data_IF_644439212965
#
_entry.id   IF_644439212965
#
_cell.length_a   1.000
_cell.length_b   1.000
_cell.length_c   1.000
_cell.angle_alpha   90.00
_cell.angle_beta   90.00
_cell.angle_gamma   90.00
#
_symmetry.space_group_name_H-M   'P 1'
#
loop_
_entity.id
_entity.type
_entity.pdbx_description
1 polymer ?
#
# COMPACT_ATOMS: atom_id res chain seq x y z
N UNK A 1 -9.21 27.66 4.92
CA UNK A 1 -8.41 26.33 5.21
C UNK A 1 -7.97 26.39 4.44
N UNK A 2 -6.15 25.80 4.23
CA UNK A 2 -6.11 25.06 2.89
C UNK A 2 -6.12 23.99 3.24
N UNK A 3 -6.78 23.52 1.75
CA UNK A 3 -6.58 21.90 1.41
C UNK A 3 -5.71 20.78 1.85
N UNK A 4 -5.82 20.06 2.98
CA UNK A 4 -4.85 19.11 2.94
C UNK A 4 -4.90 17.99 2.15
N UNK A 5 -3.33 17.76 1.42
CA UNK A 5 -3.55 16.64 0.44
C UNK A 5 -3.66 15.26 1.66
N UNK A 6 -4.51 14.00 1.16
CA UNK A 6 -4.62 13.17 2.07
C UNK A 6 -3.03 12.49 2.20
N UNK A 7 -2.24 12.64 0.88
CA UNK A 7 -1.24 11.71 0.38
C UNK A 7 -0.32 12.48 1.54
N UNK A 8 -0.32 14.04 1.37
CA UNK A 8 1.07 14.46 2.70
C UNK A 8 0.83 14.15 4.03
N UNK A 9 -0.56 13.94 4.16
CA UNK A 9 -0.92 13.64 5.32
C UNK A 9 -0.95 12.26 5.80
N UNK A 10 -0.67 11.65 4.90
CA UNK A 10 0.19 9.79 5.24
C UNK A 10 1.26 10.13 5.54
N UNK A 11 2.30 10.75 4.68
CA UNK A 11 3.44 11.23 4.99
C UNK A 11 3.30 11.72 6.26
N UNK A 12 3.39 12.86 6.39
CA UNK A 12 3.01 13.97 7.62
C UNK A 12 2.86 12.94 9.10
N UNK A 13 2.25 11.90 9.04
CA UNK A 13 2.00 10.92 10.67
C UNK A 13 3.30 9.84 10.49
N UNK A 14 3.41 9.58 9.69
CA UNK A 14 4.85 8.50 9.03
C UNK A 14 5.97 9.26 9.74
N UNK A 15 6.28 10.34 9.61
CA UNK A 15 7.24 11.12 9.56
C UNK A 15 7.46 11.64 10.79
N UNK A 16 6.21 11.84 11.85
CA UNK A 16 5.91 12.48 12.99
C UNK A 16 5.85 11.71 14.14
N UNK A 17 5.70 10.88 13.67
CA UNK A 17 5.88 8.87 14.74
C UNK A 17 6.24 7.92 13.95
N UNK A 18 7.39 7.97 13.60
CA UNK A 18 7.84 6.51 13.39
C UNK A 18 8.01 5.52 13.95
N UNK A 19 7.93 5.44 15.05
CA UNK A 19 7.14 4.44 16.19
C UNK A 19 6.64 3.63 15.62
N UNK A 20 5.44 4.06 14.92
CA UNK A 20 4.48 3.26 14.02
C UNK A 20 4.71 2.39 13.18
N UNK A 21 5.47 3.05 12.56
CA UNK A 21 6.44 2.85 11.47
C UNK A 21 7.31 1.11 11.78
N UNK A 22 8.39 1.66 12.81
CA UNK A 22 9.19 0.61 13.01
C UNK A 22 8.17 -0.55 13.95
N UNK A 23 6.95 -0.36 14.51
CA UNK A 23 6.12 -1.47 15.08
C UNK A 23 5.59 -2.48 14.02
N UNK A 24 5.39 -1.69 12.42
CA UNK A 24 5.11 -2.47 11.90
C UNK A 24 5.81 -3.09 11.07
N UNK A 25 7.08 -2.99 10.77
CA UNK A 25 8.33 -3.53 10.68
C UNK A 25 8.68 -4.60 11.15
N UNK A 26 9.11 -4.14 12.65
CA UNK A 26 9.55 -5.53 13.42
C UNK A 26 8.32 -6.17 13.69
N UNK A 27 7.08 -6.39 13.43
CA UNK A 27 6.22 -7.56 13.58
C UNK A 27 6.70 -8.46 12.04
N UNK A 28 6.53 -7.80 11.24
CA UNK A 28 6.67 -7.99 9.73
C UNK A 28 8.14 -9.01 10.06
N UNK A 29 8.91 -8.61 9.73
CA UNK A 29 10.33 -8.76 9.64
C UNK A 29 10.43 -10.17 10.76
N UNK A 30 10.23 -9.86 12.14
CA UNK A 30 9.86 -11.32 13.15
C UNK A 30 9.31 -12.25 12.45
N UNK A 31 8.31 -12.57 11.68
CA UNK A 31 7.42 -13.29 11.48
C UNK A 31 8.28 -13.79 10.11
N UNK A 32 8.67 -12.65 8.91
CA UNK A 32 9.31 -13.42 8.05
C UNK A 32 10.96 -14.03 8.62
N UNK A 33 10.79 -13.80 9.46
CA UNK A 33 12.49 -14.26 9.99
C UNK A 33 12.27 -15.84 10.69
N UNK A 34 11.34 -16.10 11.18
CA UNK A 34 10.76 -16.97 11.47
C UNK A 34 10.36 -18.06 10.33
N UNK A 35 9.81 -17.62 9.41
CA UNK A 35 9.06 -18.35 8.57
C UNK A 35 10.82 -18.57 7.30
N UNK A 36 11.70 -17.81 7.34
CA UNK A 36 12.91 -18.42 6.95
C UNK A 36 13.10 -19.24 7.45
N UNK A 37 13.35 -19.14 8.83
CA UNK A 37 14.23 -20.27 9.70
C UNK A 37 13.32 -21.86 9.66
N UNK A 38 11.92 -22.10 9.65
CA UNK A 38 11.10 -23.15 9.53
C UNK A 38 11.53 -23.47 8.38
N UNK A 39 11.12 -22.49 6.89
CA UNK A 39 11.77 -22.93 5.52
C UNK A 39 12.62 -23.84 5.57
N UNK A 40 14.04 -23.29 6.18
CA UNK A 40 15.32 -23.33 6.43
C UNK A 40 15.41 -24.99 6.54
N UNK A 41 15.07 -24.64 8.02
CA UNK A 41 14.89 -25.99 8.90
C UNK A 41 14.19 -27.23 8.12
N UNK A 42 13.23 -26.95 7.94
CA UNK A 42 12.27 -28.03 6.81
C UNK A 42 12.98 -28.59 5.46
N UNK A 43 14.07 -27.58 4.80
CA UNK A 43 14.54 -27.87 4.34
C UNK A 43 16.35 -28.89 4.19
N UNK A 44 16.15 -28.32 5.26
CA UNK A 44 17.94 -29.37 6.11
C UNK A 44 17.48 -30.75 5.62
N UNK A 45 16.33 -30.78 6.87
CA UNK A 45 15.61 -31.89 7.37
C UNK A 45 15.37 -32.74 6.11
N UNK A 46 14.71 -32.05 5.30
CA UNK A 46 14.51 -32.59 3.59
C UNK A 46 15.71 -33.52 3.24
N UNK A 47 16.84 -32.66 2.98
CA UNK A 47 18.43 -33.44 2.85
C UNK A 47 18.71 -34.07 3.57
N UNK A 48 18.19 -34.28 4.92
CA UNK A 48 18.56 -35.29 5.54
C UNK A 48 18.21 -36.82 5.44
N UNK A 49 17.55 -36.75 4.72
CA UNK A 49 16.73 -37.86 4.17
C UNK A 49 16.63 -38.13 2.57
N UNK A 50 17.74 -37.87 2.00
CA UNK A 50 18.12 -38.34 0.65
C UNK A 50 18.74 -39.32 0.90
N UNK A 51 18.91 -39.99 -0.14
CA UNK A 51 20.05 -41.70 -0.35
C UNK A 51 21.33 -40.67 -0.89
N UNK A 52 21.67 -40.00 -0.62
CA UNK A 52 23.47 -39.31 -1.08
C UNK A 52 24.46 -40.83 -0.73
N UNK A 53 24.85 -41.17 -2.13
CA UNK A 53 26.21 -42.39 -1.67
C UNK A 53 27.53 -41.29 -2.42
N UNK A 54 28.16 -42.27 -1.68
CA UNK A 54 29.77 -41.69 -1.44
C UNK A 54 29.91 -40.97 -3.37
N UNK A 55 29.95 -42.08 -4.04
CA UNK A 55 29.85 -41.17 -5.42
C UNK A 55 29.13 -40.25 -5.76
N UNK A 56 27.88 -39.87 -5.44
CA UNK A 56 27.56 -38.23 -5.70
C UNK A 56 28.00 -37.40 -5.18
N UNK A 57 28.87 -37.82 -3.87
CA UNK A 57 29.71 -36.49 -3.18
C UNK A 57 30.83 -36.47 -3.95
N UNK A 58 31.31 -36.99 -4.92
CA UNK A 58 32.43 -37.28 -5.60
C UNK A 58 32.05 -36.17 -6.82
N UNK A 59 30.78 -36.62 -7.58
CA UNK A 59 30.19 -35.78 -8.28
C UNK A 59 30.03 -34.22 -8.29
N UNK A 60 29.87 -34.05 -6.94
CA UNK A 60 29.40 -32.84 -6.43
C UNK A 60 30.58 -31.89 -6.46
N UNK A 61 31.75 -32.82 -6.00
CA UNK A 61 32.75 -31.83 -5.92
C UNK A 61 34.07 -31.69 -7.16
N UNK A 62 33.41 -32.56 -8.03
CA UNK A 62 33.98 -32.30 -9.47
C UNK A 62 34.38 -30.95 -10.09
N UNK A 63 33.16 -29.78 -9.59
CA UNK A 63 33.53 -28.75 -10.02
C UNK A 63 32.75 -28.75 -11.65
N UNK A 64 32.51 -30.06 -12.13
CA UNK A 64 32.15 -29.80 -13.75
C UNK A 64 30.61 -29.60 -13.68
N UNK A 65 29.75 -28.34 -14.05
CA UNK A 65 28.43 -28.20 -14.09
C UNK A 65 27.31 -29.44 -14.92
N UNK A 66 27.86 -30.33 -15.50
CA UNK A 66 27.09 -31.60 -16.15
C UNK A 66 27.19 -32.72 -14.98
N UNK A 67 28.27 -32.97 -14.64
CA UNK A 67 28.19 -33.70 -14.02
C UNK A 67 27.10 -33.71 -12.31
N UNK A 68 27.34 -31.91 -11.76
CA UNK A 68 26.42 -31.79 -10.87
C UNK A 68 24.99 -31.89 -10.78
N UNK A 69 24.27 -31.24 -12.61
CA UNK A 69 23.51 -31.19 -12.95
C UNK A 69 22.49 -32.70 -12.79
N UNK A 70 23.76 -33.82 -13.61
CA UNK A 70 22.90 -35.41 -13.24
C UNK A 70 23.13 -35.89 -12.22
N UNK A 71 23.79 -35.59 -11.19
CA UNK A 71 23.52 -35.87 -9.81
C UNK A 71 22.64 -35.30 -8.96
N UNK A 72 22.36 -33.84 -9.27
CA UNK A 72 21.07 -33.24 -8.55
C UNK A 72 19.69 -33.99 -9.24
N UNK A 73 19.84 -34.24 -10.47
CA UNK A 73 18.50 -34.94 -11.00
C UNK A 73 18.37 -36.34 -10.68
N UNK A 74 19.22 -36.99 -10.46
CA UNK A 74 19.78 -38.52 -9.73
C UNK A 74 19.47 -38.78 -8.30
N UNK A 75 19.60 -37.30 -7.39
CA UNK A 75 19.49 -37.04 -5.85
C UNK A 75 17.87 -37.21 -6.03
N UNK A 76 17.44 -36.39 -6.62
CA UNK A 76 15.57 -35.93 -6.63
C UNK A 76 15.08 -36.97 -7.35
N UNK A 77 15.48 -38.05 -8.18
CA UNK A 77 14.28 -38.75 -8.98
C UNK A 77 13.93 -39.79 -7.84
N UNK A 78 12.99 -39.72 -7.74
CA UNK A 78 12.19 -40.69 -6.69
C UNK A 78 11.75 -39.95 -5.42
N UNK A 79 12.35 -39.04 -5.15
CA UNK A 79 12.15 -37.96 -3.64
C UNK A 79 11.40 -36.78 -3.99
N UNK A 80 11.17 -36.59 -5.44
CA UNK A 80 9.90 -35.26 -5.32
C UNK A 80 8.55 -34.92 -4.69
N UNK A 81 8.02 -36.16 -4.39
CA UNK A 81 6.67 -36.81 -3.56
C UNK A 81 7.03 -35.86 -2.05
N UNK A 82 8.17 -36.39 -2.02
CA UNK A 82 8.25 -36.27 -0.66
C UNK A 82 9.12 -34.71 -0.44
N UNK A 83 9.37 -34.07 -1.38
CA UNK A 83 9.88 -32.80 -1.20
C UNK A 83 7.99 -31.95 -2.19
N UNK A 84 7.42 -32.01 -2.56
CA UNK A 84 6.55 -31.19 -2.78
C UNK A 84 5.28 -31.60 -0.68
N UNK A 85 5.55 -32.66 -0.84
CA UNK A 85 4.51 -32.75 0.74
C UNK A 85 5.20 -32.27 1.82
N UNK A 86 6.65 -32.20 2.01
CA UNK A 86 7.06 -31.13 2.85
C UNK A 86 7.00 -29.68 2.84
N UNK A 87 6.86 -29.49 1.66
CA UNK A 87 7.25 -27.94 1.28
C UNK A 87 5.61 -27.18 1.12
N UNK A 88 4.53 -28.26 1.04
CA UNK A 88 2.90 -28.01 0.85
C UNK A 88 2.60 -27.62 2.43
N UNK A 89 3.44 -28.89 3.09
CA UNK A 89 2.92 -28.50 4.29
C UNK A 89 3.80 -27.41 5.58
N UNK A 90 4.76 -27.52 4.82
CA UNK A 90 5.38 -25.96 5.58
C UNK A 90 5.09 -24.97 4.95
N UNK A 91 4.58 -24.44 3.96
CA UNK A 91 4.19 -23.24 3.52
C UNK A 91 2.80 -23.18 3.66
N UNK A 92 1.62 -24.02 3.79
CA UNK A 92 0.58 -23.90 5.05
C UNK A 92 1.03 -23.28 6.03
N UNK A 93 2.06 -24.30 6.95
CA UNK A 93 2.05 -23.50 8.29
C UNK A 93 2.42 -22.40 8.57
N UNK A 94 3.40 -21.95 7.35
CA UNK A 94 3.78 -20.42 7.11
C UNK A 94 2.79 -19.38 7.07
N UNK A 95 1.67 -20.28 6.42
CA UNK A 95 0.57 -19.40 5.48
C UNK A 95 -0.56 -18.92 6.94
N UNK A 96 -0.84 -19.57 7.74
CA UNK A 96 -1.81 -20.17 8.59
C UNK A 96 -1.08 -18.82 9.85
N UNK A 97 0.05 -18.82 10.32
CA UNK A 97 1.06 -17.97 11.41
C UNK A 97 1.04 -16.73 10.49
N UNK A 98 1.33 -16.24 9.10
CA UNK A 98 1.27 -14.95 8.00
C UNK A 98 -0.53 -14.78 9.07
N UNK A 99 -1.56 -15.37 8.56
CA UNK A 99 -2.97 -14.85 8.68
C UNK A 99 -2.63 -14.13 10.09
N UNK A 100 -2.40 -15.02 11.17
CA UNK A 100 -3.13 -14.59 12.52
C UNK A 100 -1.93 -13.50 12.98
N UNK A 101 -0.60 -13.35 12.52
CA UNK A 101 0.00 -12.32 12.85
C UNK A 101 -0.36 -11.17 11.97
N UNK A 102 -0.61 -11.73 10.84
CA UNK A 102 -1.22 -10.02 10.30
C UNK A 102 -2.23 -9.67 10.48
N UNK A 103 -3.18 -10.28 10.96
CA UNK A 103 -4.54 -10.00 11.66
C UNK A 103 -4.55 -9.00 13.00
N UNK A 104 -3.58 -9.23 13.63
CA UNK A 104 -3.12 -8.95 15.27
C UNK A 104 -2.62 -8.00 14.61
N UNK A 105 -1.22 -7.71 14.06
CA UNK A 105 -0.73 -5.88 13.85
C UNK A 105 -1.63 -5.31 13.07
N UNK A 106 -2.69 -5.70 11.94
CA UNK A 106 -2.75 -4.64 11.33
C UNK A 106 -4.32 -3.81 12.36
N UNK A 107 -4.66 -4.70 13.07
CA UNK A 107 -5.87 -4.31 14.16
C UNK A 107 -5.12 -3.29 15.51
N UNK A 108 -3.63 -3.40 15.65
CA UNK A 108 -3.03 -2.43 16.50
C UNK A 108 -2.85 -1.68 15.51
N UNK A 109 -2.28 -1.49 14.03
CA UNK A 109 -2.13 -0.84 13.77
C UNK A 109 -3.40 0.53 13.34
N UNK A 110 -4.71 -0.33 12.25
CA UNK A 110 -5.46 0.62 11.75
C UNK A 110 -6.43 1.24 13.31
N UNK A 111 -6.76 0.58 14.64
CA UNK A 111 -7.35 1.37 15.25
C UNK A 111 -6.54 2.36 15.69
N UNK A 112 -4.90 2.52 16.08
CA UNK A 112 -4.27 3.88 16.41
C UNK A 112 -4.54 4.80 14.94
N UNK A 113 -4.76 4.50 13.77
CA UNK A 113 -4.64 5.59 12.95
C UNK A 113 -6.13 5.95 13.09
N UNK A 114 -6.94 4.97 13.14
CA UNK A 114 -8.47 5.44 12.71
C UNK A 114 -8.87 6.51 14.01
N UNK A 115 -8.45 6.50 15.57
CA UNK A 115 -8.50 7.02 16.47
C UNK A 115 -7.72 7.85 16.23
N UNK A 116 -6.76 8.23 15.87
CA UNK A 116 -5.79 9.66 15.93
C UNK A 116 -6.43 10.51 14.62
N UNK A 117 -6.76 10.19 13.13
CA UNK A 117 -7.83 10.96 12.45
C UNK A 117 -8.97 11.33 13.10
N UNK A 118 -9.28 10.58 14.02
CA UNK A 118 -10.79 11.45 14.69
C UNK A 118 -10.52 12.13 15.55
N UNK A 119 -9.41 11.83 16.70
CA UNK A 119 -9.38 12.99 17.55
C UNK A 119 -9.21 14.38 16.77
N UNK A 120 -8.31 14.10 15.50
CA UNK A 120 -8.04 15.49 14.89
C UNK A 120 -9.27 16.18 14.19
N UNK A 121 -10.28 15.49 13.97
CA UNK A 121 -11.53 15.66 13.36
C UNK A 121 -12.49 16.45 14.53
N UNK A 122 -12.02 16.00 15.78
CA UNK A 122 -12.95 16.34 16.75
C UNK A 122 -12.21 18.35 17.48
N UNK A 123 -10.77 18.04 17.84
CA UNK A 123 -10.34 19.36 17.80
C UNK A 123 -10.70 20.50 16.92
N UNK A 124 -11.09 19.87 15.55
CA UNK A 124 -11.02 20.90 14.75
C UNK A 124 -12.73 21.33 14.37
N UNK A 125 -13.66 21.02 15.16
CA UNK A 125 -15.10 20.80 15.24
C UNK A 125 -15.17 21.89 16.29
N UNK A 126 -14.69 21.59 17.44
CA UNK A 126 -14.20 22.77 18.71
C UNK A 126 -13.78 23.80 18.29
N UNK A 127 -12.90 24.06 17.30
CA UNK A 127 -12.37 25.26 17.04
C UNK A 127 -13.59 26.22 16.63
N UNK A 128 -14.31 25.13 15.89
CA UNK A 128 -14.75 26.07 14.74
C UNK A 128 -16.55 26.34 15.61
N UNK A 129 -16.79 25.63 16.56
CA UNK A 129 -17.80 26.18 17.28
C UNK A 129 -17.51 27.10 18.67
N UNK A 130 -16.27 27.09 18.49
CA UNK A 130 -15.55 28.06 20.15
C UNK A 130 -15.63 29.55 19.10
N UNK A 131 -15.39 29.69 18.02
CA UNK A 131 -15.06 30.95 17.02
C UNK A 131 -16.55 31.84 16.87
N UNK A 132 -18.43 30.82 16.92
CA UNK A 132 -19.09 31.93 16.39
C UNK A 132 -19.99 31.93 18.29
N UNK A 133 -19.18 31.35 19.19
CA UNK A 133 -20.08 32.02 20.15
C UNK A 133 -19.45 33.07 20.95
N UNK A 134 -20.65 34.39 21.14
CA UNK A 134 -19.89 35.24 21.80
C UNK A 134 -19.93 35.47 23.62
N UNK A 135 -19.00 35.52 24.45
CA UNK A 135 -19.01 35.29 25.91
C UNK A 135 -20.10 35.15 26.85
N UNK A 136 -21.23 34.30 26.51
CA UNK A 136 -22.18 34.63 27.88
C UNK A 136 -22.03 33.29 28.80
N UNK A 137 -21.54 33.71 30.06
CA UNK A 137 -20.96 32.70 31.13
C UNK A 137 -22.02 31.82 31.39
N UNK A 138 -21.94 30.15 30.58
CA UNK A 138 -22.02 28.66 31.32
C UNK A 138 -21.25 28.69 31.93
N UNK A 139 -21.39 28.19 33.25
CA UNK A 139 -20.79 27.52 34.26
C UNK A 139 -20.01 26.37 33.94
N UNK A 140 -19.12 26.12 32.85
CA UNK A 140 -18.77 24.48 32.85
C UNK A 140 -18.46 23.32 34.48
N UNK A 141 -19.85 22.74 34.36
CA UNK A 141 -19.64 21.44 35.42
C UNK A 141 -18.71 20.38 35.21
N UNK A 142 -17.64 20.11 35.90
CA UNK A 142 -16.96 19.38 35.87
C UNK A 142 -17.23 18.06 35.23
N UNK A 143 -16.55 17.19 34.75
CA UNK A 143 -16.72 15.72 34.42
C UNK A 143 -17.21 15.18 35.83
N UNK A 144 -18.19 14.78 36.53
CA UNK A 144 -18.63 14.13 37.37
C UNK A 144 -18.37 12.43 37.20
N UNK A 145 -17.97 11.83 38.91
CA UNK A 145 -17.26 10.83 39.23
C UNK A 145 -17.94 9.76 38.57
N UNK A 146 -19.28 9.82 37.76
CA UNK A 146 -20.02 8.79 37.58
C UNK A 146 -19.41 8.16 36.35
N UNK A 147 -18.77 9.03 35.04
CA UNK A 147 -17.98 8.87 34.16
C UNK A 147 -16.92 7.84 34.51
N UNK A 148 -15.80 8.02 35.56
CA UNK A 148 -15.38 7.12 35.80
C UNK A 148 -15.65 5.59 36.24
N UNK A 149 -17.00 5.77 36.97
CA UNK A 149 -17.32 4.46 37.45
C UNK A 149 -17.86 3.78 36.09
N UNK A 150 -18.36 4.36 34.79
CA UNK A 150 -18.97 3.61 33.50
C UNK A 150 -17.64 3.34 32.72
N UNK A 151 -16.62 3.89 32.91
CA UNK A 151 -15.35 3.13 32.16
C UNK A 151 -14.84 1.93 32.91
N UNK A 152 -14.87 1.67 34.20
CA UNK A 152 -14.23 0.33 34.97
C UNK A 152 -15.11 -0.79 34.85
N UNK A 153 -16.31 -0.59 34.51
CA UNK A 153 -17.59 -1.45 34.10
C UNK A 153 -17.75 -1.79 32.57
N UNK A 154 -16.21 -1.32 31.46
CA UNK A 154 -16.50 -1.51 30.11
C UNK A 154 -15.69 -3.15 29.28
N UNK A 155 -15.60 -3.89 30.71
CA UNK A 155 -14.21 -4.74 30.00
C UNK A 155 -15.54 -6.14 29.34
N UNK A 156 -16.30 -6.79 29.19
CA UNK A 156 -17.26 -7.30 28.30
C UNK A 156 -16.97 -6.96 27.26
N UNK A 157 -17.67 -5.93 27.12
CA UNK A 157 -17.90 -5.11 25.49
C UNK A 157 -16.77 -5.16 24.68
N UNK A 158 -15.69 -4.43 25.28
CA UNK A 158 -14.52 -4.43 24.71
C UNK A 158 -13.42 -5.70 23.91
N UNK A 159 -14.07 -6.63 24.87
CA UNK A 159 -13.77 -8.15 24.52
C UNK A 159 -14.52 -8.43 23.29
N UNK A 160 -15.77 -8.27 23.30
CA UNK A 160 -16.59 -9.55 21.83
C UNK A 160 -16.03 -8.28 20.87
N UNK A 161 -15.97 -6.93 20.94
CA UNK A 161 -15.83 -5.81 19.91
C UNK A 161 -14.47 -6.28 19.26
N UNK A 162 -13.29 -6.53 20.40
CA UNK A 162 -11.81 -7.03 19.65
C UNK A 162 -11.60 -8.57 18.68
N UNK A 163 -12.46 -9.65 19.62
CA UNK A 163 -12.59 -10.73 18.94
C UNK A 163 -13.49 -10.58 17.47
N UNK A 164 -14.45 -9.73 17.22
CA UNK A 164 -14.97 -9.43 15.60
C UNK A 164 -14.37 -8.72 15.04
N UNK A 165 -13.63 -7.82 15.25
CA UNK A 165 -12.77 -7.01 14.47
C UNK A 165 -11.44 -8.67 14.14
N UNK A 166 -10.95 -9.12 15.20
CA UNK A 166 -9.67 -9.85 14.60
C UNK A 166 -10.30 -11.08 13.57
N UNK A 167 -11.75 -11.69 13.78
CA UNK A 167 -12.18 -12.66 12.69
C UNK A 167 -12.55 -12.38 11.50
N UNK A 168 -13.03 -10.72 11.64
CA UNK A 168 -13.29 -10.14 9.95
C UNK A 168 -11.86 -9.66 9.60
N UNK A 169 -10.99 -9.42 10.37
CA UNK A 169 -9.54 -9.04 9.53
C UNK A 169 -8.95 -10.51 9.14
N UNK A 170 -8.85 -11.39 10.38
CA UNK A 170 -8.35 -12.91 10.09
C UNK A 170 -8.80 -13.37 8.24
N UNK A 171 -10.26 -13.41 8.04
CA UNK A 171 -10.77 -13.61 7.22
C UNK A 171 -10.79 -13.13 5.66
N UNK A 172 -9.89 -11.45 6.10
CA UNK A 172 -9.49 -10.60 5.10
C UNK A 172 -8.25 -11.00 4.63
N UNK A 173 -7.16 -11.58 5.65
CA UNK A 173 -5.94 -11.63 5.20
C UNK A 173 -5.75 -13.50 5.08
N UNK A 174 -6.76 -13.81 5.20
CA UNK A 174 -6.98 -15.51 4.55
C UNK A 174 -7.37 -15.30 3.11
N UNK A 175 -8.35 -14.25 2.62
CA UNK A 175 -9.05 -14.47 1.59
C UNK A 175 -7.90 -13.62 0.58
N UNK A 176 -6.89 -13.24 0.82
CA UNK A 176 -5.49 -12.20 0.30
C UNK A 176 -4.53 -13.68 -0.06
N UNK A 177 -4.46 -14.61 1.35
CA UNK A 177 -3.30 -15.72 1.06
C UNK A 177 -3.76 -16.03 0.04
N UNK A 178 -5.37 -16.61 -0.19
CA UNK A 178 -5.70 -17.76 -0.81
C UNK A 178 -5.62 -17.16 -2.79
N UNK A 179 -6.07 -15.80 -2.66
CA UNK A 179 -5.61 -14.82 -3.79
C UNK A 179 -4.66 -15.23 -4.36
N UNK A 180 -3.17 -14.63 -3.44
CA UNK A 180 -2.23 -15.02 -3.83
C UNK A 180 -1.47 -16.64 -4.39
N UNK A 181 -2.01 -17.76 -3.33
CA UNK A 181 -2.03 -19.35 -4.18
C UNK A 181 -2.80 -18.73 -5.57
N UNK A 182 -4.03 -19.02 -5.47
CA UNK A 182 -4.54 -18.89 -6.67
C UNK A 182 -3.79 -18.33 -8.10
N UNK A 183 -3.38 -16.98 -7.70
CA UNK A 183 -2.28 -16.43 -8.91
C UNK A 183 -0.89 -16.99 -9.11
N UNK A 184 -0.46 -17.54 -7.56
CA UNK A 184 0.94 -18.39 -8.17
C UNK A 184 -0.13 -19.72 -9.22
N UNK A 185 -0.43 -20.35 -8.56
CA UNK A 185 -0.86 -21.65 -9.66
C UNK A 185 -1.84 -20.84 -10.91
N UNK A 186 -2.31 -20.31 -11.10
CA UNK A 186 -2.72 -19.44 -12.33
C UNK A 186 -1.10 -19.45 -13.13
N UNK A 187 -0.38 -18.64 -12.64
CA UNK A 187 1.40 -18.21 -12.94
C UNK A 187 2.07 -19.76 -13.77
N UNK A 188 1.58 -20.67 -12.98
CA UNK A 188 2.21 -22.01 -12.90
C UNK A 188 1.59 -22.48 -14.08
N UNK A 189 0.17 -22.35 -13.89
CA UNK A 189 -0.51 -23.29 -15.34
C UNK A 189 -0.81 -22.59 -16.63
N UNK A 190 -0.17 -20.74 -17.02
CA UNK A 190 0.00 -20.74 -17.53
C UNK A 190 1.69 -21.08 -18.23
N UNK A 191 2.24 -21.62 -17.81
CA UNK A 191 3.78 -21.79 -17.72
C UNK A 191 3.61 -23.16 -18.69
N UNK A 192 2.89 -24.37 -17.88
CA UNK A 192 2.52 -25.68 -18.13
C UNK A 192 1.68 -25.69 -19.60
N UNK A 193 0.91 -24.78 -19.34
CA UNK A 193 0.13 -24.37 -21.12
C UNK A 193 0.88 -23.59 -21.81
N UNK A 194 1.59 -22.77 -21.90
CA UNK A 194 2.85 -22.54 -22.97
C UNK A 194 3.73 -23.72 -23.53
N UNK A 195 4.17 -24.76 -22.05
CA UNK A 195 5.00 -25.64 -22.31
C UNK A 195 4.27 -26.70 -23.18
N UNK A 196 2.98 -27.11 -23.05
CA UNK A 196 2.38 -28.19 -24.04
C UNK A 196 1.97 -27.13 -25.71
N UNK A 197 1.57 -26.17 -25.56
CA UNK A 197 1.44 -25.95 -26.88
C UNK A 197 2.64 -25.65 -27.70
N UNK A 198 3.81 -25.64 -27.00
CA UNK A 198 4.93 -26.12 -28.01
C UNK A 198 5.64 -27.72 -28.01
N UNK A 199 5.22 -27.94 -29.37
CA UNK A 199 5.66 -29.56 -29.63
C UNK A 199 7.21 -29.52 -29.58
N UNK A 200 7.12 -31.17 -28.60
CA UNK A 200 8.74 -31.39 -28.31
C UNK A 200 9.27 -32.24 -29.69
N UNK A 201 8.24 -32.65 -30.73
CA UNK A 201 9.31 -32.76 -32.12
C UNK A 201 9.76 -31.28 -33.20
N UNK A 202 8.46 -30.11 -32.88
CA UNK A 202 9.26 -29.06 -33.44
C UNK A 202 8.89 -28.30 -32.15
N UNK A 203 9.98 -27.57 -31.87
CA UNK A 203 10.38 -26.72 -30.37
C UNK A 203 9.96 -25.11 -31.05
N UNK A 204 8.80 -24.52 -31.05
CA UNK A 204 8.36 -23.25 -31.30
C UNK A 204 8.52 -22.17 -30.07
N UNK A 205 10.02 -22.07 -29.51
CA UNK A 205 9.70 -20.94 -27.88
C UNK A 205 8.76 -19.64 -28.43
N UNK A 206 9.14 -19.16 -29.37
CA UNK A 206 8.78 -18.13 -29.71
C UNK A 206 6.93 -17.86 -29.55
N UNK A 207 6.02 -19.41 -29.88
CA UNK A 207 5.00 -19.22 -29.70
C UNK A 207 4.61 -19.23 -28.20
N UNK A 208 5.30 -20.75 -27.09
CA UNK A 208 5.02 -20.65 -26.23
C UNK A 208 5.39 -19.23 -25.25
N UNK A 209 6.24 -18.63 -25.67
CA UNK A 209 6.11 -16.92 -25.28
C UNK A 209 5.04 -16.36 -25.38
N UNK A 210 4.85 -16.10 -26.91
CA UNK A 210 3.77 -15.52 -26.92
C UNK A 210 2.24 -15.75 -26.39
N UNK A 211 2.10 -17.20 -26.00
CA UNK A 211 0.79 -17.75 -24.90
C UNK A 211 1.42 -17.71 -23.35
N UNK A 212 2.26 -17.78 -22.80
CA UNK A 212 2.49 -17.50 -21.55
C UNK A 212 2.69 -15.86 -20.90
N UNK A 213 3.49 -15.38 -22.10
CA UNK A 213 3.26 -13.56 -21.18
C UNK A 213 1.93 -12.52 -20.81
N UNK A 214 0.94 -13.44 -22.10
CA UNK A 214 -0.42 -12.36 -21.97
C UNK A 214 -1.30 -13.22 -20.93
N UNK A 215 -1.08 -14.80 -20.86
CA UNK A 215 -1.43 -15.32 -19.48
C UNK A 215 -1.18 -14.79 -18.44
N UNK A 216 -0.14 -14.56 -17.65
CA UNK A 216 0.52 -14.39 -16.85
C UNK A 216 0.42 -13.30 -16.19
N UNK A 217 0.56 -12.28 -17.66
CA UNK A 217 0.13 -10.43 -17.28
C UNK A 217 -1.38 -10.63 -17.15
N UNK A 218 -2.30 -11.68 -17.50
CA UNK A 218 -3.91 -11.17 -16.96
C UNK A 218 -3.93 -11.51 -15.63
N UNK A 219 -3.27 -13.12 -15.18
CA UNK A 219 -3.44 -13.39 -13.49
C UNK A 219 -2.59 -12.18 -12.80
N UNK A 220 -1.59 -11.46 -13.40
CA UNK A 220 -0.78 -10.27 -12.53
C UNK A 220 -1.97 -9.36 -12.43
N UNK A 221 -2.42 -8.95 -13.34
CA UNK A 221 -3.47 -7.85 -13.69
C UNK A 221 -4.69 -8.01 -12.16
N UNK A 222 -5.91 -9.11 -12.79
CA UNK A 222 -6.62 -9.77 -11.65
C UNK A 222 -6.01 -9.77 -10.33
N UNK A 223 -4.95 -10.30 -9.74
CA UNK A 223 -4.23 -10.43 -8.52
C UNK A 223 -4.16 -8.70 -8.08
N UNK A 224 -3.28 -8.12 -8.95
CA UNK A 224 -3.36 -6.85 -8.37
C UNK A 224 -4.60 -5.96 -8.04
N UNK A 225 -5.46 -6.24 -8.90
CA UNK A 225 -6.83 -5.64 -8.78
C UNK A 225 -7.39 -5.97 -7.47
N UNK A 226 -7.49 -7.30 -7.42
CA UNK A 226 -8.26 -7.79 -6.04
C UNK A 226 -7.49 -7.29 -5.17
N UNK A 227 -5.87 -7.63 -4.95
CA UNK A 227 -5.31 -7.28 -4.06
C UNK A 227 -5.33 -5.81 -3.75
N UNK A 228 -5.74 -4.88 -4.31
CA UNK A 228 -5.76 -3.76 -3.79
C UNK A 228 -6.57 -3.32 -3.45
N UNK A 229 -8.24 -3.79 -3.37
CA UNK A 229 -9.86 -4.10 -3.19
C UNK A 229 -9.19 -4.26 -1.37
N UNK A 230 -8.48 -5.67 -1.65
CA UNK A 230 -8.56 -6.44 0.08
C UNK A 230 -7.32 -5.47 0.95
N UNK A 231 -6.66 -4.60 0.27
CA UNK A 231 -5.81 -3.81 1.05
C UNK A 231 -6.69 -2.34 2.01
N UNK A 232 -7.34 -2.14 1.45
CA UNK A 232 -8.09 -1.05 1.70
C UNK A 232 -9.64 -1.83 3.07
N UNK A 233 -9.67 -3.17 2.57
CA UNK A 233 -11.33 -3.43 3.27
C UNK A 233 -11.07 -3.41 4.87
N UNK A 234 -9.58 -4.07 5.34
CA UNK A 234 -9.35 -3.95 6.57
C UNK A 234 -9.93 -2.27 7.84
N UNK A 235 -9.71 -1.47 6.65
CA UNK A 235 -9.95 0.13 7.16
C UNK A 235 -11.57 0.03 7.56
N UNK A 236 -12.21 -0.44 6.90
CA UNK A 236 -14.03 -0.13 7.03
C UNK A 236 -14.18 -1.51 7.94
N UNK A 237 -13.45 -2.84 7.88
CA UNK A 237 -13.82 -3.85 9.13
C UNK A 237 -13.20 -3.24 10.00
N UNK A 238 -11.98 -2.34 10.75
CA UNK A 238 -11.97 -1.87 11.75
C UNK A 238 -13.09 -0.97 11.78
N UNK A 239 -13.16 0.13 11.11
CA UNK A 239 -14.11 1.62 11.51
C UNK A 239 -15.71 1.30 11.72
N UNK A 240 -16.03 0.24 10.93
CA UNK A 240 -17.65 0.26 11.20
C UNK A 240 -18.33 -1.18 11.61
N UNK A 241 -16.73 -1.80 11.90
CA UNK A 241 -17.19 -3.46 12.37
C UNK A 241 -17.55 -4.03 11.74
N UNK A 242 -17.79 -4.02 10.48
CA UNK A 242 -18.40 -5.10 9.30
C UNK A 242 -17.57 -6.56 9.06
N UNK A 243 -18.24 -7.33 8.72
CA UNK A 243 -17.84 -8.74 8.73
C UNK A 243 -16.55 -8.75 7.44
N UNK A 244 -16.33 -9.85 7.09
CA UNK A 244 -15.34 -9.86 5.73
C UNK A 244 -15.57 -9.64 4.44
N UNK A 245 -17.04 -9.77 4.12
CA UNK A 245 -17.42 -9.62 2.79
C UNK A 245 -18.13 -8.04 2.78
N UNK A 246 -18.62 -7.67 3.71
CA UNK A 246 -19.14 -6.37 4.22
C UNK A 246 -18.04 -5.32 3.80
N UNK A 247 -17.20 -5.61 5.23
CA UNK A 247 -16.02 -4.83 4.75
C UNK A 247 -15.00 -5.05 2.80
N UNK A 248 -15.04 -5.98 2.33
CA UNK A 248 -14.50 -5.75 0.94
C UNK A 248 -15.91 -4.71 -0.05
N UNK A 249 -16.92 -5.30 0.29
CA UNK A 249 -18.12 -4.80 -0.30
C UNK A 249 -18.17 -2.76 -0.36
N UNK A 250 -17.92 -2.14 1.14
CA UNK A 250 -17.46 -1.33 1.56
C UNK A 250 -16.81 -0.40 0.95
N UNK A 251 -14.75 -1.12 0.74
CA UNK A 251 -14.17 -1.14 0.17
C UNK A 251 -14.29 -0.75 -1.13
N UNK A 252 -15.12 -1.40 -1.86
CA UNK A 252 -15.78 -1.21 -3.50
C UNK A 252 -16.30 -0.24 -3.64
N UNK A 253 -17.54 0.36 -2.60
CA UNK A 253 -17.69 1.00 -2.74
C UNK A 253 -17.37 2.80 -2.36
N UNK A 254 -17.07 2.68 -1.79
CA UNK A 254 -15.30 4.24 -1.44
C UNK A 254 -14.55 3.99 -2.59
N UNK A 255 -14.03 3.22 -3.38
CA UNK A 255 -13.32 3.40 -4.01
C UNK A 255 -13.87 3.71 -5.15
N UNK A 256 -15.51 3.21 -5.62
CA UNK A 256 -16.16 3.78 -6.68
C UNK A 256 -16.21 5.30 -6.24
N UNK A 257 -16.94 5.90 -4.81
CA UNK A 257 -17.31 7.21 -4.92
C UNK A 257 -16.47 8.00 -4.80
N UNK A 258 -14.77 8.07 -4.50
CA UNK A 258 -13.89 8.64 -4.20
C UNK A 258 -12.56 7.77 -4.98
N UNK A 259 -13.22 7.77 -6.38
CA UNK A 259 -11.96 6.93 -7.10
C UNK A 259 -10.69 8.05 -7.34
N UNK A 260 -11.05 9.21 -7.92
CA UNK A 260 -10.00 10.60 -7.82
C UNK A 260 -8.74 10.88 -6.21
N UNK A 261 -9.74 10.23 -5.67
CA UNK A 261 -8.31 10.43 -4.33
C UNK A 261 -8.18 9.15 -3.92
N UNK A 262 -8.52 8.53 -4.00
CA UNK A 262 -7.76 6.95 -4.03
C UNK A 262 -6.70 6.43 -4.96
N UNK A 263 -6.92 6.81 -6.41
CA UNK A 263 -6.33 6.35 -7.21
C UNK A 263 -5.04 7.77 -7.22
N UNK A 264 -5.19 8.67 -6.75
CA UNK A 264 -3.91 9.32 -6.49
C UNK A 264 -2.99 9.03 -5.47
N UNK A 265 -3.53 9.08 -4.32
CA UNK A 265 -2.90 8.36 -3.31
C UNK A 265 -2.08 6.98 -3.87
N UNK A 266 -2.50 6.02 -4.54
CA UNK A 266 -2.31 4.92 -5.22
C UNK A 266 -1.13 5.28 -6.07
N UNK A 267 -1.18 5.95 -6.82
CA UNK A 267 -0.37 6.75 -7.94
C UNK A 267 1.08 7.30 -7.46
N UNK A 268 0.79 8.09 -6.34
CA UNK A 268 1.99 8.70 -5.50
C UNK A 268 3.17 7.47 -4.71
N UNK A 269 2.21 7.09 -4.22
CA UNK A 269 3.08 5.68 -3.04
C UNK A 269 3.75 4.86 -3.87
N UNK A 270 2.95 4.51 -5.38
CA UNK A 270 3.37 3.66 -6.61
C UNK A 270 4.67 4.11 -6.71
N UNK A 271 4.96 5.55 -7.10
CA UNK A 271 5.64 6.09 -7.75
C UNK A 271 7.02 6.56 -7.03
N UNK A 272 6.67 6.42 -5.77
CA UNK A 272 7.39 6.90 -4.34
C UNK A 272 8.10 5.49 -4.48
N UNK A 273 7.34 3.92 -4.41
CA UNK A 273 8.04 2.86 -4.79
C UNK A 273 8.74 2.25 -5.62
N UNK A 274 8.39 2.77 -6.88
CA UNK A 274 8.97 2.40 -7.83
C UNK A 274 10.30 3.06 -7.95
N UNK A 275 10.75 4.44 -6.96
CA UNK A 275 11.77 5.67 -6.90
C UNK A 275 13.11 4.79 -5.92
N UNK A 276 11.96 4.18 -4.79
CA UNK A 276 12.71 3.30 -4.36
C UNK A 276 13.57 1.81 -4.51
N UNK A 277 12.77 1.02 -5.13
CA UNK A 277 13.09 0.25 -6.26
C UNK A 277 14.36 0.24 -7.09
N UNK A 278 13.85 1.99 -7.84
CA UNK A 278 15.22 1.91 -8.89
C UNK A 278 16.44 2.12 -8.32
N UNK A 279 16.72 3.12 -7.60
CA UNK A 279 17.53 3.40 -6.30
C UNK A 279 18.25 2.10 -5.94
N UNK A 280 17.71 1.14 -4.67
CA UNK A 280 17.57 0.11 -4.43
C UNK A 280 18.71 -0.30 -5.67
N UNK A 281 18.15 -1.15 -6.60
CA UNK A 281 18.87 -1.64 -7.88
C UNK A 281 20.08 -1.21 -8.19
N UNK A 282 20.07 0.32 -8.41
CA UNK A 282 21.02 0.92 -8.83
C UNK A 282 22.33 0.62 -7.42
N UNK A 283 22.13 0.84 -6.31
CA UNK A 283 23.11 0.45 -5.07
C UNK A 283 23.60 -0.88 -5.38
N UNK A 284 22.50 -1.80 -5.49
CA UNK A 284 23.13 -3.44 -5.31
C UNK A 284 23.93 -3.24 -6.58
N UNK A 285 24.01 -2.76 -7.53
CA UNK A 285 24.61 -3.03 -8.87
C UNK A 285 26.35 -2.42 -8.50
N UNK A 286 26.56 -1.41 -7.40
CA UNK A 286 27.92 -0.98 -7.24
C UNK A 286 28.65 -2.26 -6.23
N UNK A 287 27.93 -3.02 -5.59
CA UNK A 287 28.85 -4.06 -4.78
C UNK A 287 29.40 -5.50 -5.54
N UNK A 288 28.18 -5.85 -7.12
CA UNK A 288 28.34 -6.66 -7.76
C UNK A 288 29.12 -6.41 -8.98
N UNK A 289 29.64 -4.88 -9.00
CA UNK A 289 30.13 -4.80 -10.18
C UNK A 289 31.95 -4.65 -9.88
N UNK A 290 31.92 -4.92 -8.64
CA UNK A 290 33.58 -4.80 -7.78
C UNK A 290 33.46 -6.38 -7.40
N UNK A 291 32.88 -7.17 -7.61
CA UNK A 291 32.99 -8.87 -6.92
C UNK A 291 34.70 -9.48 -7.04
N UNK A 292 34.91 -9.06 -8.71
CA UNK A 292 36.37 -9.96 -8.94
C UNK A 292 37.09 -9.05 -7.96
N UNK A 293 37.24 -8.09 -7.44
CA UNK A 293 38.68 -7.01 -6.72
C UNK A 293 38.11 -7.29 -5.12
N UNK A 294 36.82 -7.70 -4.68
CA UNK A 294 36.06 -7.53 -3.03
C UNK A 294 36.03 -9.20 -2.85
N UNK A 295 36.83 -9.63 -1.27
CA UNK A 295 35.59 -10.14 -0.85
C UNK A 295 34.64 -10.92 -1.18
N UNK A 296 34.04 -12.08 -1.49
CA UNK A 296 32.60 -12.53 -1.90
C UNK A 296 31.63 -12.11 -0.55
N UNK A 297 31.80 -12.25 0.53
CA UNK A 297 31.45 -11.81 2.29
C UNK A 297 30.97 -10.59 1.85
N UNK A 298 31.78 -9.55 1.55
CA UNK A 298 31.57 -8.06 1.67
C UNK A 298 30.27 -7.69 0.69
N UNK A 299 30.84 -8.56 -0.31
CA UNK A 299 29.66 -8.22 -2.07
C UNK A 299 28.41 -8.85 -1.32
N UNK A 300 28.24 -9.69 -0.42
CA UNK A 300 27.26 -10.53 -0.15
C UNK A 300 26.62 -9.60 1.27
N UNK A 301 27.22 -9.16 2.06
CA UNK A 301 27.01 -8.45 2.90
C UNK A 301 26.22 -6.79 2.34
N UNK A 302 26.35 -6.19 1.60
CA UNK A 302 26.65 -5.10 0.42
C UNK A 302 24.74 -5.31 0.05
N UNK A 303 24.87 -6.43 -0.64
CA UNK A 303 23.88 -6.66 -1.43
C UNK A 303 22.43 -7.18 -0.33
N UNK A 304 23.13 -7.49 0.65
CA UNK A 304 22.13 -7.99 1.67
C UNK A 304 21.67 -6.59 2.55
N UNK A 305 22.57 -6.09 2.89
CA UNK A 305 22.28 -4.63 3.59
C UNK A 305 21.16 -3.83 2.61
N UNK A 306 21.62 -3.67 1.61
CA UNK A 306 20.43 -2.52 0.30
C UNK A 306 19.46 -3.00 0.53
N UNK A 307 19.24 -4.20 0.28
CA UNK A 307 18.04 -5.09 0.27
C UNK A 307 17.42 -5.12 1.59
N UNK A 308 18.17 -5.09 2.56
CA UNK A 308 17.07 -4.63 4.04
C UNK A 308 16.83 -3.55 3.87
N UNK A 309 17.42 -2.62 3.88
CA UNK A 309 16.98 -1.24 3.58
C UNK A 309 15.93 -0.71 2.63
N UNK A 310 15.50 -1.49 1.83
CA UNK A 310 15.11 -1.25 0.55
C UNK A 310 13.60 -1.80 1.37
N UNK A 311 13.73 -2.85 1.68
CA UNK A 311 12.34 -3.49 2.84
C UNK A 311 11.72 -2.59 3.62
N UNK A 312 12.95 -2.02 4.38
CA UNK A 312 12.17 -0.70 5.49
C UNK A 312 11.65 0.43 4.95
N UNK A 313 12.11 0.66 3.53
CA UNK A 313 11.32 1.99 3.07
C UNK A 313 10.21 1.19 2.10
N UNK A 314 9.89 0.29 2.05
CA UNK A 314 8.56 -0.34 1.16
C UNK A 314 7.88 -0.60 2.62
N UNK A 315 8.22 -1.06 3.93
CA UNK A 315 7.20 -1.39 4.47
C UNK A 315 6.84 0.21 5.39
N UNK A 316 7.63 0.92 4.96
CA UNK A 316 7.07 2.17 5.56
C UNK A 316 6.30 3.12 4.63
N UNK A 317 6.56 2.99 3.40
CA UNK A 317 5.69 3.75 2.10
C UNK A 317 4.39 2.86 2.26
N UNK A 318 4.20 1.66 2.49
CA UNK A 318 3.29 0.94 2.97
C UNK A 318 1.95 1.11 4.05
N UNK A 319 3.09 1.38 5.14
CA UNK A 319 2.03 2.14 6.15
C UNK A 319 1.52 3.50 6.01
N UNK A 320 2.59 4.40 5.32
CA UNK A 320 2.20 5.59 5.08
C UNK A 320 0.69 5.49 4.18
N UNK A 321 0.82 4.89 3.05
CA UNK A 321 -0.53 4.83 1.75
C UNK A 321 -1.35 4.48 3.19
N UNK A 322 -1.25 2.86 3.96
CA UNK A 322 -2.51 3.23 4.63
C UNK A 322 -3.14 4.54 5.24
N UNK A 323 -2.43 5.12 6.19
CA UNK A 323 -2.42 6.10 6.89
C UNK A 323 -3.02 7.73 6.05
N UNK A 324 -2.87 7.62 4.71
CA UNK A 324 -3.63 8.16 3.61
C UNK A 324 -4.61 7.73 3.31
N UNK A 325 -5.08 6.29 2.91
CA UNK A 325 -6.53 5.91 3.03
C UNK A 325 -7.52 6.30 4.08
N UNK A 326 -6.71 5.82 5.35
CA UNK A 326 -7.68 6.23 6.81
C UNK A 326 -8.14 8.18 6.85
N UNK A 327 -6.77 8.77 6.13
CA UNK A 327 -6.92 9.86 6.31
C UNK A 327 -8.37 10.58 5.24
N UNK A 328 -8.77 9.75 4.37
CA UNK A 328 -9.56 9.73 3.18
C UNK A 328 -10.80 9.44 3.48
N UNK A 329 -11.06 8.66 4.41
CA UNK A 329 -12.17 8.00 5.39
C UNK A 329 -12.47 9.32 6.43
N UNK A 330 -11.65 9.63 6.99
CA UNK A 330 -12.00 10.38 8.45
C UNK A 330 -12.04 11.55 7.98
N UNK A 331 -10.98 12.41 7.57
CA UNK A 331 -11.16 14.21 7.21
C UNK A 331 -12.40 14.46 6.25
N UNK A 332 -12.91 15.23 6.58
CA UNK A 332 -13.80 15.91 5.59
C UNK A 332 -13.63 16.07 4.20
N UNK A 333 -14.40 16.09 3.02
CA UNK A 333 -13.63 16.64 1.95
C UNK A 333 -13.95 18.34 2.38
N UNK A 334 -12.75 19.25 1.65
CA UNK A 334 -12.98 20.49 2.04
C UNK A 334 -13.76 20.64 0.83
N UNK A 335 -14.65 21.19 1.09
CA UNK A 335 -16.27 21.35 -0.05
C UNK A 335 -15.32 22.02 -1.64
N UNK A 336 -15.61 21.55 -2.44
CA UNK A 336 -15.14 21.60 -3.82
C UNK A 336 -15.17 23.54 -3.79
N UNK A 337 -13.70 23.44 -4.29
CA UNK A 337 -13.42 25.34 -4.32
C UNK A 337 -14.44 25.52 -5.72
N UNK A 338 -15.82 25.48 -5.49
CA UNK A 338 -16.51 26.05 -6.25
C UNK A 338 -15.82 27.42 -7.19
N UNK A 339 -14.76 27.30 -7.51
CA UNK A 339 -14.90 28.57 -8.45
C UNK A 339 -15.59 29.23 -8.89
N UNK A 340 -15.74 31.07 -7.85
CA UNK A 340 -17.07 31.22 -7.69
C UNK A 340 -17.09 31.78 -9.54
N UNK A 341 -17.75 31.00 -10.19
CA UNK A 341 -18.34 31.32 -11.44
C UNK A 341 -19.14 32.72 -10.22
N UNK A 342 -18.79 33.46 -10.31
CA UNK A 342 -19.33 35.18 -10.22
C UNK A 342 -20.90 34.98 -10.36
N UNK A 343 -22.25 34.43 -9.68
CA UNK A 343 -23.07 34.05 -10.33
C UNK A 343 -23.61 35.43 -10.41
N UNK A 344 -22.98 36.54 -11.67
CA UNK A 344 -23.99 37.43 -11.96
C UNK A 344 -25.19 37.45 -11.09
N UNK A 345 -25.62 38.55 -10.44
CA UNK A 345 -26.78 38.87 -9.81
C UNK A 345 -27.79 38.95 -11.02
N UNK A 346 -28.70 38.19 -10.81
CA UNK A 346 -29.97 38.10 -11.72
C UNK A 346 -30.09 39.74 -12.51
N UNK A 347 -30.32 39.22 -13.60
CA UNK A 347 -29.87 40.41 -14.46
C UNK A 347 -31.31 41.43 -15.05
N UNK A 348 -31.81 41.22 -13.63
CA UNK A 348 -33.07 42.47 -13.16
C UNK A 348 -32.54 43.75 -12.91
N UNK A 349 -31.48 43.76 -12.82
CA UNK A 349 -30.74 44.98 -12.88
C UNK A 349 -31.41 45.70 -13.50
N UNK A 350 -32.14 46.79 -13.35
CA UNK A 350 -32.74 48.03 -14.30
C UNK A 350 -31.02 48.71 -14.94
N UNK A 351 -31.75 49.39 -15.92
CA UNK A 351 -30.56 49.24 -16.86
C UNK A 351 -29.92 50.62 -16.05
N UNK A 352 -28.82 50.37 -15.70
CA UNK A 352 -27.62 51.26 -15.12
C UNK A 352 -27.68 52.33 -16.56
N UNK A 353 -28.14 53.61 -16.30
CA UNK A 353 -27.58 54.34 -17.58
C UNK A 353 -26.44 54.74 -17.41
N UNK A 354 -25.19 54.17 -18.37
CA UNK A 354 -24.24 54.11 -18.27
C UNK A 354 -23.80 55.78 -18.63
N UNK A 355 -24.48 57.07 -18.99
CA UNK A 355 -24.19 58.03 -18.73
C UNK A 355 -23.65 58.89 -17.75
N UNK A 356 -25.02 58.42 -16.47
CA UNK A 356 -24.07 58.74 -15.19
C UNK A 356 -22.99 57.77 -14.57
N UNK A 357 -22.75 56.53 -14.69
CA UNK A 357 -21.83 55.60 -14.88
C UNK A 357 -19.85 56.61 -14.99
N UNK A 358 -20.47 56.86 -16.09
CA UNK A 358 -19.41 57.25 -17.39
C UNK A 358 -19.08 59.30 -16.32
N UNK A 359 -19.93 59.71 -16.11
CA UNK A 359 -19.68 61.00 -15.49
C UNK A 359 -18.95 61.17 -14.32
N UNK A 360 -18.91 59.86 -13.35
CA UNK A 360 -18.84 59.98 -12.51
C UNK A 360 -16.99 59.17 -12.71
N UNK A 361 -17.29 58.05 -13.50
CA UNK A 361 -15.81 57.27 -13.74
C UNK A 361 -14.77 58.94 -13.95
N UNK A 362 -14.86 60.05 -14.91
CA UNK A 362 -14.24 60.88 -15.09
C UNK A 362 -13.56 61.74 -14.31
N UNK A 363 -14.33 61.74 -13.46
CA UNK A 363 -13.82 62.69 -11.99
C UNK A 363 -12.79 61.74 -11.13
N UNK A 364 -12.34 60.63 -11.10
CA UNK A 364 -11.46 59.80 -10.28
C UNK A 364 -10.32 60.05 -10.67
N UNK A 365 -9.55 61.06 -9.63
CA UNK A 365 -7.93 61.46 -9.99
C UNK A 365 -6.79 60.23 -10.14
N UNK A 366 -7.14 58.78 -9.95
CA UNK A 366 -6.42 57.81 -10.02
C UNK A 366 -6.49 56.93 -11.53
N UNK A 367 -7.69 57.87 -12.49
CA UNK A 367 -7.91 57.18 -14.00
C UNK A 367 -7.10 58.59 -14.79
N UNK A 368 -6.47 59.36 -14.12
CA UNK A 368 -5.58 60.61 -14.77
C UNK A 368 -3.66 60.44 -15.39
N UNK A 369 -3.88 59.54 -14.62
CA UNK A 369 -2.10 58.97 -14.39
C UNK A 369 -1.56 58.00 -14.87
N UNK A 370 -3.14 57.29 -15.87
CA UNK A 370 -2.63 55.95 -16.51
C UNK A 370 -1.55 56.46 -18.02
N UNK A 371 -0.10 55.94 -18.19
CA UNK A 371 0.73 56.98 -19.70
C UNK A 371 -0.31 55.82 -20.47
N UNK A 372 -0.63 56.55 -21.43
CA UNK A 372 -1.48 56.02 -22.82
C UNK A 372 0.01 55.22 -23.68
N UNK A 373 -0.44 54.35 -23.54
CA UNK A 373 0.01 53.35 -24.42
C UNK A 373 0.74 53.51 -26.15
N UNK A 374 1.61 53.92 -26.36
CA UNK A 374 2.02 54.56 -27.80
C UNK A 374 1.59 53.53 -28.44
N UNK A 375 1.48 53.74 -30.01
CA UNK A 375 0.46 52.79 -31.05
C UNK A 375 1.77 52.62 -31.42
N UNK A 376 1.03 51.16 -31.35
CA UNK A 376 1.98 49.69 -31.79
C UNK A 376 2.00 50.08 -33.26
N UNK A 377 3.76 49.74 -34.27
CA UNK A 377 4.03 49.66 -35.32
C UNK A 377 3.20 48.89 -36.05
N UNK A 378 2.49 49.61 -37.42
CA UNK A 378 1.61 49.11 -38.21
C UNK A 378 2.41 48.04 -39.04
N UNK A 379 1.63 46.76 -39.31
CA UNK A 379 2.35 45.61 -40.28
C UNK A 379 1.80 45.95 -41.40
N UNK A 380 3.18 46.87 -41.80
CA UNK A 380 2.39 46.77 -43.50
C UNK A 380 2.44 45.21 -44.23
N UNK A 381 1.70 45.36 -44.66
CA UNK A 381 0.93 44.31 -46.07
C UNK A 381 2.15 43.98 -46.80
N UNK A 382 2.54 43.54 -46.93
CA UNK A 382 3.23 42.97 -48.33
C UNK A 382 3.38 41.78 -48.95
#
# INVERSE_FOLDING_TARGET
MKSRSPTLEGFRVMLRRPTLGMAEVAWRWSLGTAACLLLSFAFVHYLDTLPVSNADLLFLRSRQPFLISQTIAHLFRGSGFRLIVVMTVTLAAVAVGWVVAASLGRVATLRWLVEHFRGLKQVSSDIHISGQDSPTGAAQKGPGAEELAAETAGHPRNSALLSQHLTSLGGLCFLRVALTFAATFGCVGAIILAALASSAKEPHPGLAFLIMVPLVCLVWLFWSVLNWFLSLAPIFAVREGQDTFGSVSAAIRFCRDRMGAVTAVGFWFGLAHLAAFILATTFVSFPIAFARAIPLGIVLGGVLLVTLLYFVVADFLYAGRLAAYVAITELPESPPVRLGIVELPPHDARPVDLSSALAQASDDPILSDLPLRPPGPEVGSG
#
